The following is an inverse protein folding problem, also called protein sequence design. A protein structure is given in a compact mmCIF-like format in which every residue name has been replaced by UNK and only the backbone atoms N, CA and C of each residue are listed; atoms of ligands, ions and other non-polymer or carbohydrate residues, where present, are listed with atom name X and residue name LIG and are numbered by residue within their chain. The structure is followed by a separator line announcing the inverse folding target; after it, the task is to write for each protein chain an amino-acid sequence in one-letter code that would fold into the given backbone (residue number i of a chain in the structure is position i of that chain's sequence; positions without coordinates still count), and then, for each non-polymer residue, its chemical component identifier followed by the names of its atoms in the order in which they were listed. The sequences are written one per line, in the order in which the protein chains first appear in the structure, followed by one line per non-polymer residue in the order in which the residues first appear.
data_IF_076638088778
#
_entry.id   IF_076638088778
#
_cell.length_a   1.000
_cell.length_b   1.000
_cell.length_c   1.000
_cell.angle_alpha   90.00
_cell.angle_beta   90.00
_cell.angle_gamma   90.00
#
_symmetry.space_group_name_H-M   'P 1'
#
loop_
_entity.id
_entity.type
_entity.pdbx_description
1 polymer ?
#
# COMPACT_ATOMS: atom_id res chain seq x y z
N UNK A 1 5.36 9.30 -15.93
CA UNK A 1 4.45 8.88 -16.48
C UNK A 1 3.25 9.02 -14.99
N UNK A 2 1.85 9.77 -15.59
CA UNK A 2 1.29 10.44 -14.85
C UNK A 2 -0.67 9.26 -15.28
N UNK A 3 -1.19 8.40 -14.31
CA UNK A 3 -2.03 7.75 -14.40
C UNK A 3 -2.93 8.77 -15.14
N UNK A 4 -3.16 10.06 -15.09
CA UNK A 4 -4.28 10.60 -15.52
C UNK A 4 -5.61 10.24 -14.03
N UNK A 5 -5.33 9.74 -12.79
CA UNK A 5 -6.71 9.55 -11.99
C UNK A 5 -6.84 10.41 -11.20
N UNK A 6 -8.06 11.02 -10.95
CA UNK A 6 -8.29 11.95 -9.93
C UNK A 6 -8.75 11.93 -8.40
N UNK A 7 -9.04 9.71 -8.48
CA UNK A 7 -8.87 9.33 -6.94
C UNK A 7 -8.87 8.41 -7.69
N UNK A 8 -8.66 7.25 -6.34
CA UNK A 8 -8.64 5.54 -6.66
C UNK A 8 -8.74 5.25 -5.08
N UNK A 9 -9.77 4.31 -5.44
CA UNK A 9 -10.05 3.73 -3.75
C UNK A 9 -8.82 2.99 -3.51
N UNK A 10 -8.62 2.93 -1.76
CA UNK A 10 -7.70 2.13 -1.14
C UNK A 10 -8.33 0.52 -1.72
N UNK A 11 -9.08 0.65 -2.15
CA UNK A 11 -9.71 -0.74 -2.25
C UNK A 11 -9.33 -1.16 -3.67
N UNK A 12 -9.07 -0.70 -4.49
CA UNK A 12 -8.15 -0.64 -5.94
C UNK A 12 -7.46 -1.59 -6.46
N UNK A 13 -6.46 -0.79 -4.91
CA UNK A 13 -4.60 -1.84 -5.11
C UNK A 13 -5.09 -2.92 -3.84
N UNK A 14 -6.17 -3.37 -3.20
CA UNK A 14 -5.92 -4.88 -2.26
C UNK A 14 -4.92 -4.71 -1.45
N UNK A 15 -4.79 -3.32 -0.96
CA UNK A 15 -3.85 -3.56 0.22
C UNK A 15 -4.70 -3.42 1.60
N UNK A 16 -3.80 -3.88 2.68
CA UNK A 16 -4.13 -4.11 3.72
C UNK A 16 -4.27 -2.83 4.79
N UNK A 17 -3.08 -2.30 4.66
CA UNK A 17 -2.34 -0.90 5.21
C UNK A 17 -2.02 -0.19 4.03
N UNK A 18 -2.54 1.20 4.34
CA UNK A 18 -1.70 2.16 3.26
C UNK A 18 -1.18 3.33 4.02
N UNK A 19 -0.09 4.12 3.74
CA UNK A 19 0.86 4.81 4.99
C UNK A 19 1.48 5.81 4.10
N UNK A 20 1.65 7.11 4.50
CA UNK A 20 2.65 7.98 3.86
C UNK A 20 3.74 7.94 4.77
N UNK A 21 5.01 8.75 3.82
CA UNK A 21 6.13 9.44 4.06
C UNK A 21 7.06 7.91 4.83
N UNK A 22 6.84 6.54 4.36
CA UNK A 22 7.91 5.79 4.74
C UNK A 22 8.10 5.29 2.94
N UNK A 23 9.26 4.76 3.05
CA UNK A 23 9.88 3.92 2.04
C UNK A 23 9.09 2.69 2.17
N UNK A 24 8.86 1.61 1.68
CA UNK A 24 8.39 0.63 2.08
C UNK A 24 9.73 -0.20 1.63
N UNK A 25 10.56 0.13 0.46
CA UNK A 25 11.29 -1.26 -0.03
C UNK A 25 12.07 -1.39 0.79
N UNK A 26 12.48 0.24 1.50
CA UNK A 26 14.26 -0.11 2.97
C UNK A 26 14.01 -0.96 4.01
N UNK A 27 12.20 -1.59 4.19
CA UNK A 27 12.18 -2.38 5.02
C UNK A 27 12.08 -3.49 4.74
N UNK A 28 12.26 -4.01 3.52
CA UNK A 28 12.64 -5.11 2.92
C UNK A 28 13.44 -5.99 3.32
N UNK A 29 13.78 -7.67 4.48
CA UNK A 29 14.24 -8.04 5.50
C UNK A 29 14.58 -7.60 6.38
N UNK A 30 13.43 -6.27 6.83
CA UNK A 30 13.63 -5.64 7.98
C UNK A 30 12.51 -6.24 9.11
N UNK A 31 12.76 -5.94 10.44
CA UNK A 31 11.40 -6.09 10.99
C UNK A 31 11.46 -4.64 11.49
N UNK A 32 9.73 -4.37 11.37
CA UNK A 32 9.39 -3.04 11.61
C UNK A 32 8.08 -2.84 12.94
N UNK A 33 7.75 -2.02 13.39
CA UNK A 33 6.91 -1.77 14.28
C UNK A 33 5.64 -0.58 13.34
N UNK A 34 3.96 -0.90 13.29
CA UNK A 34 3.18 -0.62 12.90
C UNK A 34 1.97 -0.52 14.46
N UNK A 35 1.73 0.72 15.20
CA UNK A 35 0.80 0.45 16.20
C UNK A 35 0.97 -0.59 17.35
N UNK A 36 2.11 -0.56 17.35
CA UNK A 36 2.32 -1.45 18.22
C UNK A 36 2.37 -2.97 17.81
N UNK A 37 1.78 -3.36 16.49
CA UNK A 37 1.96 -4.64 16.03
C UNK A 37 3.54 -4.83 15.45
N UNK A 38 4.07 -5.98 15.52
CA UNK A 38 5.26 -6.19 14.66
C UNK A 38 5.29 -6.94 13.63
N UNK A 39 5.95 -6.67 12.49
CA UNK A 39 5.96 -6.96 10.98
C UNK A 39 7.70 -7.43 10.46
N UNK A 40 7.62 -8.21 9.33
CA UNK A 40 8.93 -8.41 8.81
C UNK A 40 8.33 -8.19 7.23
N UNK A 41 9.45 -7.61 6.74
CA UNK A 41 9.49 -7.03 5.34
C UNK A 41 9.80 -8.30 4.81
N UNK A 42 9.25 -8.92 3.94
CA UNK A 42 9.20 -9.76 2.97
C UNK A 42 9.68 -10.00 1.13
N UNK A 43 8.84 -9.10 0.67
CA UNK A 43 9.22 -8.74 -0.40
C UNK A 43 8.68 -7.45 -1.08
N UNK A 44 9.21 -6.51 -2.31
CA UNK A 44 8.43 -5.61 -2.98
C UNK A 44 7.26 -6.40 -3.20
N UNK A 45 5.66 -5.73 -3.18
CA UNK A 45 4.34 -6.59 -3.72
C UNK A 45 4.61 -5.95 -5.07
N UNK A 46 5.15 -6.42 -6.06
CA UNK A 46 5.44 -6.33 -7.19
C UNK A 46 4.29 -6.02 -7.86
N UNK A 47 3.57 -5.23 -8.99
CA UNK A 47 2.71 -5.07 -10.10
C UNK A 47 2.62 -5.75 -11.05
N UNK A 48 1.24 -6.66 -11.31
CA UNK A 48 1.35 -7.65 -12.41
C UNK A 48 0.05 -6.84 -13.48
N UNK A 49 -0.12 -7.48 -14.10
CA UNK A 49 -1.43 -7.25 -15.79
C UNK A 49 -2.23 -6.81 -15.35
N UNK A 50 -2.78 -7.32 -14.32
CA UNK A 50 -4.24 -7.43 -13.42
C UNK A 50 -4.18 -5.38 -12.95
N UNK A 51 -3.21 -4.84 -12.70
CA UNK A 51 -3.02 -3.89 -11.90
C UNK A 51 -3.58 -2.56 -13.54
N UNK A 52 -3.40 -3.31 -14.69
CA UNK A 52 -3.52 -2.43 -15.79
C UNK A 52 -5.59 -2.18 -16.06
N UNK A 53 -6.14 -3.40 -15.42
CA UNK A 53 -7.44 -3.51 -15.52
C UNK A 53 -7.99 -3.06 -14.16
N UNK A 54 -7.06 -3.13 -12.80
CA UNK A 54 -8.22 -2.57 -11.68
C UNK A 54 -8.09 -1.51 -11.14
N UNK A 55 -6.95 -0.38 -12.13
CA UNK A 55 -6.38 0.85 -11.54
C UNK A 55 -6.79 1.43 -12.92
N UNK A 56 -5.70 1.41 -13.78
CA UNK A 56 -6.17 2.24 -14.88
C UNK A 56 -4.53 1.54 -16.27
N UNK A 57 -4.87 1.63 -17.57
CA UNK A 57 -3.64 1.15 -18.52
C UNK A 57 -2.22 1.93 -18.34
N UNK A 58 -1.80 1.24 -17.64
CA UNK A 58 -0.35 1.87 -17.52
C UNK A 58 0.27 1.67 -16.19
N UNK A 59 -1.20 1.28 -15.43
CA UNK A 59 -0.62 1.33 -14.28
C UNK A 59 0.27 0.32 -13.25
N UNK A 60 0.55 -1.30 -14.31
CA UNK A 60 1.44 -2.02 -14.13
C UNK A 60 3.18 -1.36 -14.26
N UNK A 61 3.62 -0.77 -15.15
CA UNK A 61 4.70 0.07 -15.41
C UNK A 61 5.03 1.56 -14.18
N UNK A 62 3.60 1.88 -13.51
CA UNK A 62 3.99 3.24 -13.07
C UNK A 62 4.06 2.16 -11.81
N UNK A 63 3.87 1.45 -11.40
CA UNK A 63 3.62 0.72 -9.61
C UNK A 63 4.96 -0.04 -9.95
N UNK A 64 5.86 -0.27 -10.65
CA UNK A 64 7.30 -0.99 -10.73
C UNK A 64 7.94 0.29 -9.83
N UNK A 65 8.77 -0.77 -8.40
CA UNK A 65 8.87 -0.24 -7.72
C UNK A 65 8.10 0.48 -6.90
N UNK A 66 7.03 0.78 -6.36
CA UNK A 66 6.09 1.39 -5.83
C UNK A 66 4.41 0.66 -5.23
N UNK A 67 4.49 -0.63 -5.70
CA UNK A 67 3.19 -1.51 -5.39
C UNK A 67 3.64 -1.61 -3.86
N UNK A 68 4.46 -1.22 -3.19
CA UNK A 68 4.34 -1.71 -1.50
C UNK A 68 5.11 -2.90 -1.21
N UNK A 69 4.77 -3.38 0.05
CA UNK A 69 5.51 -4.59 1.14
C UNK A 69 4.68 -5.14 1.00
N UNK A 70 4.79 -6.51 0.75
CA UNK A 70 4.38 -7.59 1.43
C UNK A 70 5.03 -8.15 2.81
N UNK A 71 4.50 -8.47 3.93
CA UNK A 71 4.95 -8.28 5.40
C UNK A 71 4.52 -9.66 6.37
N UNK A 72 5.80 -10.12 6.62
CA UNK A 72 4.95 -11.19 7.59
C UNK A 72 4.48 -10.64 9.09
N UNK A 73 2.87 -11.32 9.39
CA UNK A 73 3.07 -10.63 11.23
C UNK A 73 3.54 -11.29 11.96
N UNK A 74 4.59 -10.53 13.27
CA UNK A 74 5.10 -11.54 13.71
C UNK A 74 4.24 -11.10 15.24
N UNK A 75 3.79 -10.36 15.87
CA UNK A 75 2.71 -10.31 16.81
C UNK A 75 1.62 -9.65 16.65
N UNK A 76 0.59 -10.22 17.78
CA UNK A 76 -0.92 -9.56 17.52
C UNK A 76 -0.63 -8.13 18.22
N UNK A 77 -2.11 -8.01 17.15
CA UNK A 77 -2.40 -6.51 18.23
C UNK A 77 -3.81 -6.09 17.31
N UNK A 78 -4.04 -4.60 17.69
CA UNK A 78 -4.93 -3.47 16.80
C UNK A 78 -4.03 -2.54 16.12
N UNK A 79 -4.70 -3.05 14.69
CA UNK A 79 -4.77 -1.26 13.62
C UNK A 79 -5.77 -0.43 14.10
N UNK A 80 -6.05 0.93 13.69
CA UNK A 80 -6.74 1.52 13.12
C UNK A 80 -6.66 3.04 12.41
N UNK A 81 -7.36 2.66 11.65
CA UNK A 81 -7.17 4.05 10.65
C UNK A 81 -7.43 5.28 11.31
N UNK A 82 -6.17 6.01 10.58
CA UNK A 82 -5.41 7.41 11.12
C UNK A 82 -6.49 8.46 10.21
N UNK A 83 -6.98 7.62 9.19
CA UNK A 83 -7.23 8.79 8.14
C UNK A 83 -8.35 9.72 8.30
N UNK A 84 -8.84 10.93 8.85
CA UNK A 84 -10.11 11.63 9.21
C UNK A 84 -10.51 11.70 7.66
N UNK A 85 -11.88 10.64 7.27
CA UNK A 85 -12.26 11.00 5.73
C UNK A 85 -13.12 12.39 6.30
N UNK A 86 -12.64 13.37 5.70
CA UNK A 86 -13.58 14.57 5.45
C UNK A 86 -14.63 14.21 4.85
N UNK A 87 -15.59 14.17 5.42
CA UNK A 87 -17.25 13.78 4.98
C UNK A 87 -17.64 15.09 3.81
N UNK A 88 -17.56 14.99 2.66
CA UNK A 88 -18.32 15.95 1.99
C UNK A 88 -19.64 16.76 2.16
N UNK A 89 -19.67 17.98 2.79
CA UNK A 89 -20.94 18.37 2.91
C UNK A 89 -21.75 18.02 1.45
N UNK A 90 -23.13 18.12 1.43
CA UNK A 90 -23.87 17.38 0.10
C UNK A 90 -24.01 18.69 -0.28
#
# INVERSE_FOLDING_TARGET
QVLGLRQLSSAAARRNISMRGADLNELIGQDFEVQGVRFHGTQECRPCYWMNRAIAPGAEEFLKGRGGLRAKILTNGKLHSNTRILEASA
#
